data_IF_828846738859
#
_entry.id   IF_828846738859
#
_cell.length_a   1.000
_cell.length_b   1.000
_cell.length_c   1.000
_cell.angle_alpha   90.00
_cell.angle_beta   90.00
_cell.angle_gamma   90.00
#
_symmetry.space_group_name_H-M   'P 1'
#
loop_
_entity.id
_entity.type
_entity.pdbx_description
1 polymer ?
#
# COMPACT_ATOMS: atom_id res chain seq x y z
N UNK A 1 -5.63 -5.67 -16.77
CA UNK A 1 -4.88 -7.23 -16.90
C UNK A 1 -3.93 -6.66 -15.50
N UNK A 2 -3.61 -7.52 -14.82
CA UNK A 2 -2.59 -7.45 -13.51
C UNK A 2 -1.52 -7.77 -13.95
N UNK A 3 -0.63 -7.30 -13.49
CA UNK A 3 0.91 -7.92 -14.68
C UNK A 3 1.46 -8.05 -13.05
N UNK A 4 2.25 -9.13 -13.37
CA UNK A 4 2.93 -9.91 -12.09
C UNK A 4 4.60 -9.87 -12.36
N UNK A 5 5.46 -9.79 -11.96
CA UNK A 5 7.16 -10.36 -12.43
C UNK A 5 7.08 -11.05 -11.22
N UNK A 6 7.76 -12.37 -11.57
CA UNK A 6 8.70 -13.10 -10.02
C UNK A 6 10.25 -13.39 -10.91
N UNK A 7 10.99 -13.02 -9.86
CA UNK A 7 12.28 -12.91 -10.08
C UNK A 7 13.48 -13.90 -9.29
N UNK A 8 13.96 -15.25 -9.89
CA UNK A 8 14.19 -15.84 -9.18
C UNK A 8 15.32 -16.75 -10.19
N UNK A 9 16.63 -17.31 -9.67
CA UNK A 9 17.98 -17.51 -10.62
C UNK A 9 17.48 -19.09 -10.38
N UNK A 10 17.07 -19.49 -9.72
CA UNK A 10 16.83 -20.96 -9.78
C UNK A 10 15.14 -21.30 -10.29
N UNK A 11 15.42 -21.46 -11.73
CA UNK A 11 13.95 -21.90 -13.00
C UNK A 11 12.94 -22.70 -12.15
N UNK A 12 13.38 -23.62 -10.96
CA UNK A 12 12.31 -24.36 -10.13
C UNK A 12 11.70 -23.45 -9.32
N UNK A 13 11.79 -23.25 -8.64
CA UNK A 13 11.35 -22.01 -7.66
C UNK A 13 10.84 -21.03 -8.75
N UNK A 14 11.32 -20.28 -9.33
CA UNK A 14 10.64 -19.47 -10.29
C UNK A 14 9.30 -19.70 -10.45
N UNK A 15 8.89 -21.33 -11.33
CA UNK A 15 8.12 -21.81 -11.92
C UNK A 15 6.92 -21.90 -11.38
N UNK A 16 7.38 -22.40 -9.63
CA UNK A 16 6.31 -22.89 -8.81
C UNK A 16 5.57 -21.62 -8.09
N UNK A 17 6.17 -20.67 -7.80
CA UNK A 17 5.64 -19.30 -7.74
C UNK A 17 4.90 -18.78 -8.83
N UNK A 18 5.32 -19.16 -9.95
CA UNK A 18 4.56 -18.46 -10.96
C UNK A 18 2.91 -19.75 -11.01
N UNK A 19 3.17 -20.89 -11.23
CA UNK A 19 1.93 -21.66 -10.90
C UNK A 19 1.03 -21.59 -9.96
N UNK A 20 1.85 -21.23 -8.36
CA UNK A 20 0.43 -20.73 -7.37
C UNK A 20 0.25 -20.01 -7.74
N UNK A 21 0.53 -18.32 -7.99
CA UNK A 21 -0.29 -17.29 -8.61
C UNK A 21 -1.33 -17.66 -9.59
N UNK A 22 -0.23 -17.89 -10.41
CA UNK A 22 -1.69 -18.28 -11.68
C UNK A 22 -3.02 -18.80 -11.04
N UNK A 23 -2.88 -19.88 -10.29
CA UNK A 23 -4.08 -20.77 -10.03
C UNK A 23 -4.75 -20.11 -9.08
N UNK A 24 -4.44 -19.41 -8.22
CA UNK A 24 -5.23 -18.34 -7.13
C UNK A 24 -5.94 -17.35 -8.21
N UNK A 25 -5.18 -16.60 -8.83
CA UNK A 25 -5.70 -15.98 -9.72
C UNK A 25 -7.18 -16.63 -10.79
N UNK A 26 -6.83 -17.35 -11.03
CA UNK A 26 -7.41 -17.95 -12.53
C UNK A 26 -8.89 -18.33 -11.30
N UNK A 27 -8.47 -19.05 -10.02
CA UNK A 27 -9.42 -19.17 -9.09
C UNK A 27 -10.79 -18.12 -8.50
N UNK A 28 -10.27 -16.50 -8.65
CA UNK A 28 -10.67 -15.50 -8.54
C UNK A 28 -11.32 -14.80 -9.60
N UNK A 29 -11.16 -15.24 -10.73
CA UNK A 29 -11.52 -14.76 -11.84
C UNK A 29 -10.40 -13.68 -12.17
N UNK A 30 -9.32 -13.12 -12.18
CA UNK A 30 -8.74 -12.08 -12.23
C UNK A 30 -7.87 -12.13 -13.68
N UNK A 31 -7.83 -11.49 -14.20
CA UNK A 31 -7.32 -11.11 -15.66
C UNK A 31 -5.67 -10.61 -15.11
N UNK A 32 -4.93 -11.61 -15.52
CA UNK A 32 -3.65 -11.57 -15.01
C UNK A 32 -2.70 -11.56 -15.92
N UNK A 33 -1.16 -11.41 -15.68
CA UNK A 33 0.18 -11.91 -16.60
C UNK A 33 1.31 -11.99 -16.03
N UNK A 34 1.90 -13.04 -16.10
CA UNK A 34 3.17 -13.80 -14.90
C UNK A 34 3.95 -13.64 -16.10
N UNK A 35 4.95 -12.62 -15.38
CA UNK A 35 6.57 -12.88 -16.60
C UNK A 35 7.34 -12.92 -15.16
N UNK A 36 8.35 -14.18 -16.02
CA UNK A 36 9.16 -14.49 -14.99
C UNK A 36 10.69 -14.36 -15.60
N UNK A 37 11.61 -14.27 -14.46
CA UNK A 37 12.92 -12.94 -14.88
C UNK A 37 14.28 -14.42 -14.07
N UNK A 38 15.10 -14.59 -14.97
CA UNK A 38 16.32 -15.54 -14.07
C UNK A 38 16.90 -14.64 -13.05
N UNK A 39 17.28 -13.29 -12.91
CA UNK A 39 17.97 -12.58 -12.77
C UNK A 39 17.45 -11.16 -12.11
N UNK A 40 17.94 -10.18 -11.14
CA UNK A 40 17.60 -8.82 -11.08
C UNK A 40 18.33 -7.95 -11.60
N UNK A 41 19.27 -8.57 -12.60
CA UNK A 41 19.80 -7.48 -13.70
C UNK A 41 18.61 -7.92 -15.08
N UNK A 42 18.16 -8.70 -14.99
CA UNK A 42 17.31 -8.76 -15.95
C UNK A 42 16.16 -8.17 -15.85
N UNK A 43 15.88 -8.40 -15.00
CA UNK A 43 14.80 -7.09 -14.03
C UNK A 43 14.85 -5.74 -14.33
N UNK A 44 15.85 -5.45 -13.67
CA UNK A 44 16.33 -4.11 -13.68
C UNK A 44 16.98 -3.15 -15.27
N UNK A 45 16.94 -4.14 -16.54
CA UNK A 45 17.16 -3.40 -17.53
C UNK A 45 15.76 -3.37 -18.37
N UNK A 46 14.45 -3.80 -17.70
CA UNK A 46 13.07 -3.07 -18.21
C UNK A 46 13.22 -1.68 -18.23
N UNK A 47 13.95 -0.90 -17.29
CA UNK A 47 13.90 0.59 -16.93
C UNK A 47 12.77 1.14 -16.53
N UNK A 48 11.76 2.38 -17.18
CA UNK A 48 11.16 2.65 -16.61
C UNK A 48 9.29 1.64 -17.14
N UNK A 49 9.76 0.16 -18.02
CA UNK A 49 8.51 -0.44 -18.22
C UNK A 49 8.05 -1.17 -17.12
N UNK A 50 9.18 -0.59 -16.32
CA UNK A 50 9.01 -2.09 -14.86
C UNK A 50 7.97 -1.54 -14.09
N UNK A 51 7.53 -0.27 -14.41
CA UNK A 51 6.26 0.53 -13.53
C UNK A 51 5.26 -0.12 -14.36
N UNK A 52 5.24 -1.02 -15.10
CA UNK A 52 3.65 -1.60 -15.65
C UNK A 52 3.34 -3.03 -14.60
N UNK A 53 4.61 -3.22 -14.29
CA UNK A 53 4.10 -4.31 -12.83
C UNK A 53 3.42 -3.69 -12.01
N UNK A 54 2.28 -4.56 -11.01
CA UNK A 54 1.62 -3.95 -9.78
C UNK A 54 2.14 -4.90 -8.74
N UNK A 55 3.03 -5.99 -9.05
CA UNK A 55 3.34 -6.85 -8.28
C UNK A 55 4.69 -7.55 -8.51
N UNK A 56 5.73 -7.25 -7.31
CA UNK A 56 6.74 -8.33 -7.82
C UNK A 56 7.51 -9.56 -6.51
N UNK A 57 6.98 -10.46 -7.16
CA UNK A 57 7.91 -11.55 -6.24
C UNK A 57 9.36 -12.06 -6.19
N UNK A 58 9.87 -11.69 -5.66
CA UNK A 58 11.78 -11.30 -5.59
C UNK A 58 12.34 -12.42 -5.05
N UNK A 59 13.63 -13.00 -5.59
CA UNK A 59 14.29 -13.78 -4.45
C UNK A 59 15.60 -12.63 -4.19
N UNK A 60 15.99 -13.17 -2.87
CA UNK A 60 17.17 -12.06 -2.30
C UNK A 60 18.80 -12.79 -2.62
N UNK A 61 18.78 -13.91 -2.74
CA UNK A 61 19.77 -14.76 -2.91
C UNK A 61 19.92 -15.17 -4.61
N UNK A 62 20.28 -13.91 -5.35
CA UNK A 62 20.79 -14.44 -7.20
C UNK A 62 22.12 -13.81 -7.43
N UNK A 63 22.57 -14.44 -8.44
CA UNK A 63 24.11 -13.98 -8.91
C UNK A 63 24.06 -12.42 -9.36
N UNK A 64 24.55 -12.31 -9.40
CA UNK A 64 25.26 -10.60 -10.13
C UNK A 64 24.77 -9.77 -8.95
N UNK A 65 23.22 -9.40 -8.80
CA UNK A 65 22.40 -8.18 -8.54
C UNK A 65 21.57 -9.33 -7.46
N UNK A 66 21.36 -8.97 -6.31
CA UNK A 66 20.78 -9.49 -5.58
C UNK A 66 19.16 -9.04 -5.05
N UNK A 67 18.42 -9.22 -4.52
CA UNK A 67 16.77 -9.08 -4.80
C UNK A 67 16.57 -7.76 -3.73
N UNK A 68 17.77 -7.64 -2.96
CA UNK A 68 17.61 -6.15 -1.95
C UNK A 68 18.15 -4.88 -3.03
N UNK A 69 19.32 -5.47 -3.42
CA UNK A 69 19.59 -3.88 -4.79
C UNK A 69 18.60 -4.03 -5.83
N UNK A 70 17.67 -5.04 -6.24
CA UNK A 70 16.63 -5.01 -7.34
C UNK A 70 15.63 -4.55 -7.02
N UNK A 71 15.59 -4.69 -5.82
CA UNK A 71 14.10 -3.91 -5.21
C UNK A 71 14.58 -2.45 -5.18
N UNK A 72 15.90 -1.89 -4.79
CA UNK A 72 16.23 -0.29 -4.34
C UNK A 72 16.25 -0.06 -5.78
N UNK A 73 16.58 -0.72 -6.93
CA UNK A 73 16.57 0.37 -8.46
C UNK A 73 14.94 -0.36 -8.62
N UNK A 74 13.94 -1.29 -8.31
CA UNK A 74 12.86 -0.65 -8.70
C UNK A 74 11.68 -0.13 -7.77
N UNK A 75 12.34 0.54 -6.78
CA UNK A 75 11.83 2.03 -6.11
C UNK A 75 12.71 3.26 -6.88
N UNK A 76 13.48 3.12 -7.58
CA UNK A 76 13.84 4.46 -8.25
C UNK A 76 13.05 4.99 -9.35
N UNK A 77 11.80 3.65 -9.96
CA UNK A 77 10.95 3.93 -10.84
C UNK A 77 9.54 4.14 -10.52
N UNK A 78 9.34 3.13 -9.28
CA UNK A 78 7.95 3.37 -8.72
C UNK A 78 7.51 2.77 -7.30
N UNK A 79 7.03 3.34 -5.88
CA UNK A 79 7.08 3.32 -5.10
C UNK A 79 5.46 2.55 -4.74
N UNK A 80 4.82 2.32 -6.22
CA UNK A 80 3.34 2.08 -5.83
C UNK A 80 3.31 0.24 -6.22
N UNK A 81 4.62 0.23 -6.82
CA UNK A 81 4.70 -1.57 -6.84
C UNK A 81 4.68 -2.49 -5.83
N UNK A 82 4.48 -3.47 -5.11
CA UNK A 82 4.15 -4.35 -4.12
C UNK A 82 5.52 -5.56 -4.19
N UNK A 83 6.31 -4.88 -3.66
CA UNK A 83 7.45 -6.44 -3.63
C UNK A 83 7.69 -6.81 -2.55
N UNK A 84 7.12 -8.78 -2.36
CA UNK A 84 7.34 -9.28 -1.46
C UNK A 84 8.49 -10.53 -1.90
N UNK A 85 9.34 -10.40 -1.23
CA UNK A 85 10.72 -11.21 -0.66
C UNK A 85 10.30 -12.86 -0.78
N UNK A 86 10.99 -13.77 -1.62
CA UNK A 86 10.89 -15.51 -1.46
C UNK A 86 11.95 -15.70 -1.40
N UNK A 87 12.65 -16.39 0.17
CA UNK A 87 13.94 -16.57 -0.29
C UNK A 87 14.21 -17.85 0.54
N UNK A 88 15.12 -18.65 0.51
CA UNK A 88 15.94 -19.63 1.28
C UNK A 88 16.01 -18.99 3.16
N UNK A 89 16.67 -17.63 2.64
CA UNK A 89 17.69 -17.56 4.15
C UNK A 89 16.56 -16.23 4.73
N UNK A 90 16.59 -16.69 6.46
CA UNK A 90 16.18 -15.44 7.17
C UNK A 90 16.94 -14.34 7.63
N UNK A 91 17.86 -14.16 7.39
CA UNK A 91 18.55 -13.05 7.80
C UNK A 91 18.32 -11.45 7.49
N UNK A 92 17.89 -11.57 6.24
CA UNK A 92 18.11 -10.13 5.09
C UNK A 92 16.23 -9.71 5.86
N UNK A 93 15.92 -10.69 6.50
CA UNK A 93 14.10 -9.77 6.78
C UNK A 93 14.23 -8.26 7.18
N UNK A 94 15.05 -7.74 7.73
CA UNK A 94 15.50 -6.34 8.21
C UNK A 94 16.10 -5.33 7.02
N UNK A 95 16.23 -5.81 6.29
CA UNK A 95 17.12 -5.50 4.75
C UNK A 95 16.01 -5.14 4.02
N UNK A 96 14.79 -5.50 4.22
CA UNK A 96 13.43 -5.59 3.45
C UNK A 96 12.43 -5.00 3.45
N UNK A 97 12.82 -3.98 5.00
CA UNK A 97 12.27 -3.23 5.45
C UNK A 97 12.65 -1.64 4.64
N UNK A 98 13.57 -1.60 4.51
CA UNK A 98 14.38 -0.42 3.37
C UNK A 98 13.83 -0.62 2.11
N UNK A 99 13.58 -1.34 1.82
CA UNK A 99 12.37 -1.59 0.44
C UNK A 99 10.90 -1.00 0.39
N UNK A 100 10.44 -0.66 1.34
CA UNK A 100 8.75 -1.74 1.50
C UNK A 100 8.45 -2.34 1.06
N UNK A 101 8.78 -3.40 1.37
CA UNK A 101 8.31 -5.28 1.38
C UNK A 101 7.63 -5.32 1.60
N UNK A 102 6.23 -5.92 0.91
CA UNK A 102 4.99 -6.28 1.57
C UNK A 102 4.67 -7.09 2.92
N UNK A 103 5.81 -8.52 2.31
CA UNK A 103 5.99 -9.56 2.90
C UNK A 103 7.32 -10.03 2.49
N UNK A 104 7.64 -11.12 3.49
CA UNK A 104 9.02 -11.92 3.26
C UNK A 104 8.64 -13.20 3.59
N UNK A 105 8.58 -14.19 2.82
CA UNK A 105 8.23 -15.11 2.75
C UNK A 105 9.46 -16.36 2.25
N UNK A 106 9.71 -17.34 3.36
CA UNK A 106 10.53 -18.52 3.44
C UNK A 106 10.13 -19.50 2.14
N UNK A 107 11.47 -19.96 1.18
CA UNK A 107 11.38 -20.87 0.16
C UNK A 107 11.32 -22.82 0.61
N UNK A 108 11.86 -22.57 1.91
CA UNK A 108 12.20 -23.97 1.92
C UNK A 108 10.93 -24.23 4.02
N UNK A 109 9.45 -23.50 3.33
CA UNK A 109 8.72 -24.04 4.28
C UNK A 109 7.89 -24.91 3.60
N UNK A 110 7.19 -25.75 4.70
CA UNK A 110 5.96 -26.50 4.51
C UNK A 110 4.86 -25.86 3.81
N UNK A 111 5.00 -24.23 4.32
CA UNK A 111 3.71 -23.16 4.21
C UNK A 111 4.14 -22.50 2.72
N UNK A 112 4.62 -22.44 2.26
CA UNK A 112 5.28 -21.95 1.17
C UNK A 112 3.81 -21.32 0.23
N UNK A 113 3.07 -22.43 -0.20
CA UNK A 113 1.63 -22.12 -1.30
C UNK A 113 1.05 -20.94 -0.17
N UNK A 114 0.42 -21.34 1.39
CA UNK A 114 -0.45 -20.47 2.52
C UNK A 114 -0.17 -19.73 2.10
N UNK A 115 1.32 -19.36 2.53
CA UNK A 115 2.16 -17.40 2.54
C UNK A 115 2.00 -17.04 1.28
N UNK A 116 1.97 -17.54 0.13
CA UNK A 116 2.06 -17.24 -1.20
C UNK A 116 0.53 -16.49 -0.96
N UNK A 117 -0.14 -17.58 -0.91
CA UNK A 117 -2.36 -16.97 -1.24
C UNK A 117 -1.94 -15.93 -0.12
N UNK A 118 -1.57 -16.06 0.83
CA UNK A 118 -2.38 -14.98 1.96
C UNK A 118 -1.25 -13.70 1.76
N UNK A 119 0.36 -13.86 1.30
CA UNK A 119 0.63 -12.27 0.92
C UNK A 119 0.25 -11.80 -0.74
N UNK A 120 -0.61 -12.47 -1.36
CA UNK A 120 -1.35 -12.24 -2.85
C UNK A 120 -2.91 -11.35 -2.56
N UNK A 121 -3.58 -12.61 -1.43
CA UNK A 121 -5.06 -12.11 -0.81
C UNK A 121 -4.72 -10.42 -0.12
N UNK A 122 -3.45 -10.23 0.67
CA UNK A 122 -3.04 -8.90 1.35
C UNK A 122 -2.98 -7.81 0.31
N UNK A 123 -2.33 -8.00 -0.69
CA UNK A 123 -2.06 -7.18 -1.75
C UNK A 123 -3.39 -6.69 -2.71
N UNK A 124 -4.41 -8.48 -3.11
CA UNK A 124 -5.44 -7.50 -3.92
C UNK A 124 -5.99 -6.76 -2.89
N UNK A 125 -6.59 -7.06 -1.57
CA UNK A 125 -7.12 -5.90 -1.16
C UNK A 125 -6.76 -4.83 -0.64
N UNK A 126 -5.98 -4.83 -0.98
CA UNK A 126 -5.05 -3.06 -0.85
C UNK A 126 -5.39 -2.72 -2.39
N UNK A 127 -4.98 -3.32 -3.19
CA UNK A 127 -5.42 -2.91 -4.71
C UNK A 127 -6.81 -2.55 -4.98
N UNK A 128 -7.84 -3.67 -4.38
CA UNK A 128 -8.98 -3.09 -4.21
C UNK A 128 -9.16 -1.83 -3.76
N UNK A 129 -9.12 -1.88 -2.26
CA UNK A 129 -9.16 -0.39 -1.36
C UNK A 129 -8.51 0.77 -2.72
N UNK A 130 -7.44 1.21 -2.98
CA UNK A 130 -6.54 1.72 -3.62
C UNK A 130 -7.71 2.03 -4.64
N UNK A 131 -8.72 1.47 -5.51
CA UNK A 131 -10.05 1.95 -6.72
C UNK A 131 -11.42 1.99 -5.61
N UNK A 132 -11.27 2.24 -4.81
CA UNK A 132 -12.16 2.62 -4.09
C UNK A 132 -13.54 3.86 -4.25
N UNK A 133 -14.16 4.13 -5.23
CA UNK A 133 -15.06 5.64 -5.29
C UNK A 133 -15.76 5.15 -4.42
N UNK A 134 -16.40 6.55 -4.28
CA UNK A 134 -17.51 7.04 -3.31
C UNK A 134 -18.21 7.93 -4.35
N UNK A 135 -19.47 8.22 -4.45
CA UNK A 135 -20.18 9.53 -5.13
C UNK A 135 -20.33 9.99 -3.78
N UNK A 136 -20.09 11.46 -3.62
CA UNK A 136 -20.13 12.17 -2.42
C UNK A 136 -20.72 13.42 -3.09
N UNK A 137 -21.93 13.61 -2.38
CA UNK A 137 -23.44 14.90 -2.49
C UNK A 137 -22.14 16.12 -2.12
N UNK A 138 -21.55 16.64 -2.84
CA UNK A 138 -20.87 18.05 -2.24
C UNK A 138 -21.64 19.44 -2.40
N UNK A 139 -21.54 20.51 -1.91
CA UNK A 139 -22.50 21.89 -1.51
C UNK A 139 -22.33 22.37 -3.43
N UNK A 140 -21.11 22.02 -4.17
CA UNK A 140 -21.41 21.97 -5.73
C UNK A 140 -21.53 21.69 -6.53
N UNK A 141 -21.96 19.75 -6.26
CA UNK A 141 -22.38 18.92 -6.71
C UNK A 141 -22.10 17.52 -6.18
N UNK A 142 -22.66 16.73 -7.28
CA UNK A 142 -22.45 14.96 -7.08
C UNK A 142 -21.30 14.76 -7.42
N UNK A 143 -20.11 14.01 -6.75
CA UNK A 143 -18.73 13.66 -7.52
C UNK A 143 -18.38 12.44 -7.08
N UNK A 144 -17.77 11.51 -8.08
CA UNK A 144 -17.20 10.64 -7.80
C UNK A 144 -15.87 10.52 -7.38
N UNK A 145 -15.58 10.44 -6.23
CA UNK A 145 -13.74 10.50 -5.61
C UNK A 145 -13.22 9.27 -5.54
N UNK A 146 -11.92 8.93 -5.91
CA UNK A 146 -10.99 8.25 -4.87
C UNK A 146 -11.24 7.88 -3.65
N UNK A 147 -11.53 7.13 -3.11
CA UNK A 147 -11.29 7.54 -1.30
C UNK A 147 -9.60 7.64 -1.10
N UNK A 148 -8.84 6.78 -1.88
CA UNK A 148 -7.41 6.97 -1.62
C UNK A 148 -6.75 8.28 -1.93
N UNK A 149 -7.50 9.07 -2.40
CA UNK A 149 -6.92 10.56 -2.81
C UNK A 149 -7.28 11.58 -2.01
N UNK A 150 -8.11 11.37 -1.31
CA UNK A 150 -8.70 12.16 0.26
C UNK A 150 -7.58 11.83 0.92
N UNK A 151 -6.30 13.22 1.50
CA UNK A 151 -5.65 13.08 2.48
C UNK A 151 -6.16 12.95 3.83
N UNK A 152 -7.43 13.97 4.03
CA UNK A 152 -7.70 14.33 5.22
C UNK A 152 -9.24 14.90 5.29
N UNK A 153 -9.79 15.01 6.25
CA UNK A 153 -11.15 15.85 6.24
C UNK A 153 -10.86 16.53 7.71
N UNK A 154 -11.34 17.91 7.20
CA UNK A 154 -11.44 19.13 8.15
C UNK A 154 -12.59 19.47 9.03
N UNK A 155 -13.42 19.43 10.00
CA UNK A 155 -14.20 20.52 10.51
C UNK A 155 -14.05 21.94 10.24
N UNK A 156 -14.95 22.42 9.89
CA UNK A 156 -15.06 24.16 9.42
C UNK A 156 -15.96 24.78 9.79
N UNK A 157 -16.20 24.98 10.89
CA UNK A 157 -17.96 25.55 11.47
C UNK A 157 -18.73 24.77 11.04
N UNK A 158 -19.45 24.79 10.12
CA UNK A 158 -21.06 23.86 9.96
C UNK A 158 -20.78 22.56 8.58
N UNK A 159 -19.55 22.92 7.81
CA UNK A 159 -18.90 21.98 7.00
C UNK A 159 -17.60 21.49 6.99
N UNK A 160 -18.24 19.87 6.43
CA UNK A 160 -16.48 19.19 6.43
C UNK A 160 -16.09 19.68 5.12
N UNK A 161 -14.67 19.50 5.05
CA UNK A 161 -13.54 19.89 3.32
C UNK A 161 -12.69 18.98 3.54
N UNK A 162 -12.90 18.14 2.59
CA UNK A 162 -11.89 17.57 1.90
C UNK A 162 -11.13 17.65 1.12
N UNK A 163 -9.73 17.52 1.69
CA UNK A 163 -8.95 17.72 1.43
C UNK A 163 -8.47 16.46 0.26
N UNK A 164 -8.45 16.82 -1.30
CA UNK A 164 -8.22 15.94 -2.22
C UNK A 164 -6.91 15.76 -2.62
N UNK A 165 -6.06 15.30 -3.15
CA UNK A 165 -5.21 15.38 -4.21
C UNK A 165 -4.87 16.27 -5.43
N UNK A 166 -4.58 17.33 -5.48
CA UNK A 166 -4.62 18.21 -7.03
C UNK A 166 -5.94 19.11 -6.66
N UNK A 167 -6.91 19.09 -5.31
CA UNK A 167 -8.31 19.39 -5.98
C UNK A 167 -8.62 20.40 -4.97
N UNK A 168 -9.12 21.43 -4.73
CA UNK A 168 -9.22 22.82 -3.74
C UNK A 168 -10.43 22.62 -3.16
N UNK A 169 -10.21 22.14 -1.29
CA UNK A 169 -10.84 22.38 -0.76
C UNK A 169 -12.13 22.91 -0.50
N UNK A 170 -11.99 23.93 -0.64
CA UNK A 170 -13.78 24.50 -0.98
C UNK A 170 -14.92 24.63 -1.77
N UNK A 171 -14.36 23.43 -2.94
CA UNK A 171 -15.50 22.67 -4.17
C UNK A 171 -15.71 21.88 -3.24
N UNK A 172 -14.59 21.08 -2.32
CA UNK A 172 -14.95 19.28 -2.01
C UNK A 172 -15.34 19.51 -0.73
N UNK A 173 -16.52 20.52 -0.41
CA UNK A 173 -17.14 20.34 1.05
C UNK A 173 -19.10 20.13 0.91
N UNK A 174 -19.06 19.50 2.41
CA UNK A 174 -20.61 18.54 2.77
C UNK A 174 -20.90 19.60 3.84
N UNK A 175 -22.49 19.77 4.29
CA UNK A 175 -23.05 20.21 5.50
C UNK A 175 -22.90 18.59 6.22
N UNK A 176 -22.14 18.67 7.02
CA UNK A 176 -21.86 17.55 8.04
C UNK A 176 -21.40 17.76 9.38
N UNK A 177 -21.18 16.64 10.20
CA UNK A 177 -20.22 16.22 11.31
C UNK A 177 -19.04 15.57 11.17
N UNK A 178 -17.77 15.43 11.53
CA UNK A 178 -17.31 14.72 11.68
C UNK A 178 -17.69 13.22 12.23
N UNK A 179 -18.96 13.34 13.17
CA UNK A 179 -18.99 12.07 14.23
C UNK A 179 -19.69 11.10 12.72
N UNK A 180 -20.56 11.82 11.63
CA UNK A 180 -21.47 11.57 11.18
C UNK A 180 -20.85 10.64 10.07
N UNK A 181 -19.75 11.22 9.54
CA UNK A 181 -18.83 10.56 8.74
C UNK A 181 -17.71 9.55 9.00
N UNK A 182 -17.42 9.73 10.12
CA UNK A 182 -16.33 8.78 11.01
C UNK A 182 -16.82 7.55 10.95
N UNK A 183 -17.98 6.62 10.97
CA UNK A 183 -18.39 5.32 11.03
C UNK A 183 -18.23 4.84 9.47
N UNK A 184 -18.09 5.79 8.83
CA UNK A 184 -18.40 5.82 7.28
C UNK A 184 -16.72 5.12 6.77
N UNK A 185 -15.94 5.99 7.29
CA UNK A 185 -14.50 6.28 6.77
C UNK A 185 -13.25 5.30 7.68
N UNK A 186 -13.76 5.15 8.64
CA UNK A 186 -13.02 4.33 9.37
C UNK A 186 -12.84 2.74 8.80
N UNK A 187 -13.55 2.31 8.25
CA UNK A 187 -12.89 1.26 7.71
C UNK A 187 -11.94 0.88 6.38
N UNK A 188 -11.73 2.57 5.66
CA UNK A 188 -10.76 3.01 4.88
C UNK A 188 -9.66 3.70 4.74
N UNK A 189 -9.01 2.85 6.42
CA UNK A 189 -8.00 3.16 6.97
C UNK A 189 -7.58 5.02 7.41
N UNK A 190 -9.19 5.58 8.01
CA UNK A 190 -9.07 7.02 7.90
C UNK A 190 -9.21 6.62 9.73
N UNK A 191 -8.12 8.04 10.24
CA UNK A 191 -7.99 7.77 11.57
C UNK A 191 -8.53 9.52 12.07
N UNK A 192 -9.36 9.45 13.61
CA UNK A 192 -9.75 10.53 14.07
C UNK A 192 -8.66 11.08 15.03
N UNK A 193 -7.78 11.87 14.50
CA UNK A 193 -6.60 12.65 14.82
C UNK A 193 -7.07 13.95 15.80
N UNK A 194 -8.04 14.57 15.26
CA UNK A 194 -8.15 15.92 16.41
C UNK A 194 -9.80 16.01 16.30
N UNK A 195 -10.58 16.54 17.27
CA UNK A 195 -11.81 16.74 17.30
C UNK A 195 -12.36 17.34 15.83
N UNK A 196 -11.82 18.35 15.12
CA UNK A 196 -11.71 19.12 13.98
C UNK A 196 -11.02 18.15 12.37
N UNK A 197 -10.48 17.47 12.85
CA UNK A 197 -9.86 16.52 12.07
C UNK A 197 -9.70 14.69 11.82
N UNK A 198 -9.82 14.32 11.18
CA UNK A 198 -9.86 13.32 10.31
C UNK A 198 -9.19 12.64 9.27
N UNK A 199 -7.92 11.77 9.50
CA UNK A 199 -6.64 11.98 8.59
C UNK A 199 -6.68 10.51 7.78
N UNK A 200 -6.21 10.36 6.48
CA UNK A 200 -6.22 9.11 5.84
C UNK A 200 -4.93 8.51 6.53
N UNK A 201 -4.37 7.60 7.00
CA UNK A 201 -3.61 7.26 7.69
C UNK A 201 -2.09 6.69 6.72
N UNK A 202 -2.53 6.42 5.22
CA UNK A 202 -1.29 6.60 4.45
C UNK A 202 -0.57 7.47 4.36
N UNK A 203 -1.70 9.06 4.03
CA UNK A 203 -0.58 10.38 4.31
C UNK A 203 0.30 10.52 5.60
N UNK A 204 0.36 9.81 6.46
CA UNK A 204 1.21 10.21 7.42
C UNK A 204 2.45 9.98 7.48
N UNK A 205 3.51 11.21 6.98
CA UNK A 205 4.81 10.95 6.85
C UNK A 205 5.86 10.41 7.87
N UNK A 206 4.88 11.08 8.98
CA UNK A 206 5.44 11.02 10.69
C UNK A 206 4.67 11.69 11.61
N UNK A 207 4.93 10.66 13.02
CA UNK A 207 3.72 10.56 13.74
C UNK A 207 4.71 11.14 14.78
N UNK A 208 4.95 12.08 15.23
CA UNK A 208 5.41 13.23 16.32
C UNK A 208 4.81 13.04 17.49
N UNK A 209 5.21 13.54 18.83
CA UNK A 209 4.47 13.53 20.11
C UNK A 209 3.69 14.64 20.07
N UNK A 210 2.34 14.66 20.14
CA UNK A 210 1.51 15.35 19.82
C UNK A 210 0.26 16.07 18.51
N UNK A 211 1.42 15.32 17.09
CA UNK A 211 0.80 16.21 16.05
C UNK A 211 1.82 14.60 15.06
N UNK A 212 0.70 15.01 13.94
CA UNK A 212 0.89 13.98 12.76
C UNK A 212 1.54 15.21 11.87
N UNK A 213 2.20 14.58 10.79
CA UNK A 213 2.78 15.49 9.68
C UNK A 213 2.34 14.67 8.51
N UNK A 214 1.92 15.18 7.73
CA UNK A 214 1.61 14.54 6.31
C UNK A 214 2.35 14.68 5.31
N UNK A 215 2.82 14.28 4.41
CA UNK A 215 3.45 14.04 2.98
C UNK A 215 3.39 15.37 2.19
N UNK A 216 2.38 15.89 2.33
CA UNK A 216 2.29 17.49 1.85
C UNK A 216 2.61 18.40 2.77
N UNK A 217 3.42 17.95 3.93
CA UNK A 217 3.72 18.92 5.08
C UNK A 217 3.08 19.17 6.03
N UNK A 218 1.70 19.41 6.03
CA UNK A 218 0.79 19.70 6.62
C UNK A 218 0.63 19.25 8.11
N UNK A 219 0.74 19.97 9.20
CA UNK A 219 0.86 19.61 10.26
C UNK A 219 -0.70 20.01 11.36
N UNK A 220 -0.93 18.34 12.11
CA UNK A 220 -2.26 18.32 12.26
C UNK A 220 -1.93 17.85 14.08
N UNK A 221 -2.00 18.99 14.66
CA UNK A 221 -2.24 18.30 16.29
C UNK A 221 -3.14 17.42 16.66
N UNK A 222 -2.64 16.92 17.57
CA UNK A 222 -3.47 15.36 18.44
C UNK A 222 -3.54 15.97 20.15
N UNK A 223 -5.19 15.96 20.77
CA UNK A 223 -5.00 16.34 21.87
C UNK A 223 -4.32 15.07 22.58
N UNK A 224 -3.24 15.58 23.98
CA UNK A 224 -2.87 14.81 24.85
C UNK A 224 -3.58 13.58 24.76
N UNK A 225 -4.86 13.44 25.45
CA UNK A 225 -5.36 12.16 25.81
C UNK A 225 -5.92 11.31 24.63
N UNK A 226 -5.76 12.06 23.61
CA UNK A 226 -6.04 10.93 22.20
C UNK A 226 -4.74 10.36 21.55
N UNK A 227 -3.26 10.68 22.16
CA UNK A 227 -2.40 10.77 21.59
C UNK A 227 -2.46 8.82 21.63
N UNK A 228 -2.25 8.62 22.27
CA UNK A 228 -1.85 7.03 22.71
C UNK A 228 -2.87 6.22 21.59
N UNK A 229 -4.55 6.71 21.78
CA UNK A 229 -5.26 6.18 20.83
C UNK A 229 -4.54 5.89 19.51
N UNK A 230 -4.35 6.98 19.38
CA UNK A 230 -4.32 7.72 17.94
C UNK A 230 -2.68 6.76 17.58
N UNK A 231 -1.81 6.81 18.04
CA UNK A 231 -0.14 6.14 18.31
C UNK A 231 -0.34 4.44 18.22
N UNK A 232 -1.44 4.19 18.78
CA UNK A 232 -1.59 2.63 18.90
C UNK A 232 -2.16 2.15 17.56
N UNK A 233 -3.17 3.03 17.03
CA UNK A 233 -3.53 2.63 15.77
C UNK A 233 -2.86 3.18 14.89
N UNK A 234 -1.90 4.01 14.88
CA UNK A 234 -1.18 4.32 13.60
C UNK A 234 -0.07 3.36 13.34
N UNK A 235 0.16 2.49 14.75
CA UNK A 235 1.31 1.52 14.88
C UNK A 235 0.91 0.46 14.06
N UNK A 236 -0.56 -0.18 14.28
CA UNK A 236 -1.32 -1.36 14.16
C UNK A 236 -1.60 -0.98 12.59
N UNK A 237 -2.17 -0.17 12.09
CA UNK A 237 -1.82 0.27 10.41
C UNK A 237 -0.65 0.03 9.78
N UNK A 238 0.65 0.66 10.14
CA UNK A 238 1.68 0.52 9.97
C UNK A 238 2.22 -1.23 10.07
N UNK A 239 1.82 -1.84 11.26
CA UNK A 239 2.21 -3.74 11.26
C UNK A 239 1.31 -4.41 10.28
N UNK A 240 0.49 -3.36 9.40
CA UNK A 240 -0.43 -4.21 8.63
C UNK A 240 -0.16 -4.18 7.35
N UNK A 241 0.71 -3.22 7.08
CA UNK A 241 1.37 -2.73 5.44
C UNK A 241 2.82 -3.37 5.75
#
# INVERSE_FOLDING_TARGET
MLKIAVCDDEEIFADRIKKLLEKQLINKGIEHKVDVYSSGIELAKLGDAISEYRIVFLDIDMEGMNGIQTAEVIRTYSDDIYIAFVTAYINYALEGYRCNAIRYILKNSDQLAASIYECMDAILDKISSSHKTKTIDFCGGSCEVLVNQIMYIESNKHKLLFHIIGKDPEDYSIYSTLNDVEKEYIEEDFLRVHQSYMVNMKYISKLVRYYVILENGERISIPKGRYREVADSYIAYRGRL
#
